data_IF_058360454528
#
_entry.id   IF_058360454528
#
_cell.length_a   1.000
_cell.length_b   1.000
_cell.length_c   1.000
_cell.angle_alpha   90.00
_cell.angle_beta   90.00
_cell.angle_gamma   90.00
#
_symmetry.space_group_name_H-M   'P 1'
#
loop_
_entity.id
_entity.type
_entity.pdbx_description
1 polymer ?
#
# COMPACT_ATOMS: atom_id res chain seq x y z
N UNK A 1 15.16 13.92 -31.30
CA UNK A 1 15.37 13.11 -29.66
C UNK A 1 13.60 14.01 -29.29
N UNK A 2 12.78 14.80 -29.88
CA UNK A 2 11.59 15.77 -29.52
C UNK A 2 10.75 14.99 -29.71
N UNK A 3 10.29 14.24 -30.80
CA UNK A 3 9.35 12.61 -30.84
C UNK A 3 9.36 11.92 -30.12
N UNK A 4 10.42 11.77 -29.05
CA UNK A 4 10.47 10.32 -28.19
C UNK A 4 10.26 10.75 -26.85
N UNK A 5 10.47 11.85 -26.75
CA UNK A 5 10.24 12.74 -25.67
C UNK A 5 8.67 13.11 -25.70
N UNK A 6 7.69 13.58 -26.86
CA UNK A 6 6.36 13.33 -26.63
C UNK A 6 5.81 12.04 -26.75
N UNK A 7 6.77 11.00 -27.20
CA UNK A 7 5.77 9.66 -26.95
C UNK A 7 5.96 8.60 -25.53
N UNK A 8 7.13 9.32 -24.81
CA UNK A 8 7.19 9.33 -23.19
C UNK A 8 5.58 9.48 -22.51
N UNK A 9 5.49 10.55 -22.65
CA UNK A 9 4.30 11.23 -22.03
C UNK A 9 2.88 10.24 -22.52
N UNK A 10 2.84 10.34 -23.73
CA UNK A 10 1.98 9.26 -23.96
C UNK A 10 1.56 7.86 -23.49
N UNK A 11 3.04 7.04 -23.13
CA UNK A 11 3.06 5.92 -22.48
C UNK A 11 3.18 6.26 -21.11
N UNK A 12 3.48 7.09 -20.09
CA UNK A 12 3.16 7.97 -18.94
C UNK A 12 1.53 7.56 -18.72
N UNK A 13 0.63 8.09 -19.79
CA UNK A 13 -0.18 8.70 -19.24
C UNK A 13 -1.52 7.36 -19.03
N UNK A 14 -1.27 6.18 -20.32
CA UNK A 14 -1.41 4.94 -19.82
C UNK A 14 -1.21 4.49 -18.56
N UNK A 15 0.35 4.60 -17.94
CA UNK A 15 0.92 4.07 -16.71
C UNK A 15 -0.21 4.70 -15.42
N UNK A 16 -0.64 6.17 -15.67
CA UNK A 16 -1.12 6.95 -14.50
C UNK A 16 -2.58 6.35 -14.47
N UNK A 17 -3.44 6.54 -15.75
CA UNK A 17 -4.96 6.02 -16.17
C UNK A 17 -5.25 4.77 -15.16
N UNK A 18 -4.23 3.43 -15.26
CA UNK A 18 -4.14 1.89 -15.47
C UNK A 18 -3.81 2.00 -13.81
N UNK A 19 -2.96 2.62 -13.28
CA UNK A 19 -2.44 2.83 -11.22
C UNK A 19 -4.14 4.10 -11.18
N UNK A 20 -4.74 5.08 -11.79
CA UNK A 20 -5.60 4.99 -10.81
C UNK A 20 -6.82 4.31 -10.89
N UNK A 21 -7.41 3.76 -11.52
CA UNK A 21 -8.24 2.89 -12.11
C UNK A 21 -8.39 1.85 -11.50
N UNK A 22 -6.66 1.27 -11.32
CA UNK A 22 -6.73 0.10 -9.90
C UNK A 22 -6.59 0.38 -8.76
N UNK A 23 -6.22 1.72 -8.66
CA UNK A 23 -6.64 2.63 -7.07
C UNK A 23 -8.16 2.65 -6.94
N UNK A 24 -8.92 2.57 -7.32
CA UNK A 24 -10.42 3.21 -7.76
C UNK A 24 -11.13 1.73 -7.46
N UNK A 25 -10.57 0.95 -8.29
CA UNK A 25 -11.18 -0.29 -8.18
C UNK A 25 -10.92 -1.40 -6.86
N UNK A 26 -9.83 -1.14 -6.18
CA UNK A 26 -9.52 -1.79 -4.94
C UNK A 26 -10.06 -0.68 -3.47
N UNK A 27 -10.41 0.74 -3.61
CA UNK A 27 -10.51 1.19 -2.69
C UNK A 27 -11.96 1.08 -2.57
N UNK A 28 -13.29 1.52 -4.04
CA UNK A 28 -14.89 0.56 -3.94
C UNK A 28 -14.96 -0.92 -3.15
N UNK A 29 -14.05 -1.80 -3.94
CA UNK A 29 -13.71 -2.95 -3.45
C UNK A 29 -13.95 -3.33 -2.21
N UNK A 30 -12.65 -2.79 -1.53
CA UNK A 30 -12.75 -2.89 0.12
C UNK A 30 -13.32 -2.08 1.40
N UNK A 31 -13.88 -0.98 0.36
CA UNK A 31 -15.03 -0.48 0.99
C UNK A 31 -16.76 -0.94 1.09
N UNK A 32 -16.68 -1.83 0.10
CA UNK A 32 -17.98 -3.05 -0.01
C UNK A 32 -17.67 -4.00 1.08
N UNK A 33 -16.28 -4.68 0.74
CA UNK A 33 -16.55 -5.83 1.72
C UNK A 33 -16.47 -5.47 3.25
N UNK A 34 -15.85 -3.68 3.97
CA UNK A 34 -15.85 -3.53 4.77
C UNK A 34 -17.59 -3.25 5.36
N UNK A 35 -18.61 -3.12 4.59
CA UNK A 35 -19.64 -2.57 4.66
C UNK A 35 -20.41 -3.89 5.02
N UNK A 36 -20.19 -5.00 3.77
CA UNK A 36 -20.53 -6.60 4.30
C UNK A 36 -20.42 -6.95 5.86
N UNK A 37 -18.84 -6.43 5.82
CA UNK A 37 -18.57 -7.37 7.56
C UNK A 37 -19.23 -6.25 8.60
N UNK A 38 -19.30 -4.84 8.50
CA UNK A 38 -20.21 -4.57 9.46
C UNK A 38 -21.42 -4.91 9.55
N UNK A 39 -22.38 -5.38 8.14
CA UNK A 39 -23.66 -5.36 8.38
C UNK A 39 -23.58 -6.75 8.90
N UNK A 40 -23.17 -7.51 8.82
CA UNK A 40 -23.21 -9.41 8.78
C UNK A 40 -22.74 -9.39 10.14
N UNK A 41 -21.97 -8.49 10.80
CA UNK A 41 -21.39 -8.59 12.21
C UNK A 41 -22.33 -7.94 13.32
N UNK A 42 -23.19 -6.69 12.88
CA UNK A 42 -24.54 -6.25 13.42
C UNK A 42 -25.79 -6.89 13.51
N UNK A 43 -25.90 -7.64 12.20
CA UNK A 43 -26.96 -8.95 12.60
C UNK A 43 -26.77 -10.03 13.10
N UNK A 44 -25.47 -10.56 13.30
CA UNK A 44 -24.84 -11.84 13.59
C UNK A 44 -25.74 -11.66 15.37
N UNK A 45 -25.10 -10.29 15.74
CA UNK A 45 -26.05 -10.09 17.48
C UNK A 45 -25.29 -10.95 18.54
N UNK A 46 -24.26 -11.78 18.21
CA UNK A 46 -23.84 -12.58 19.28
C UNK A 46 -22.30 -12.27 19.52
N UNK A 47 -21.34 -12.14 20.38
CA UNK A 47 -20.19 -11.80 20.81
C UNK A 47 -19.64 -12.94 21.53
N UNK A 48 -18.99 -13.56 20.36
CA UNK A 48 -17.99 -15.00 20.97
C UNK A 48 -16.73 -14.86 20.39
N UNK A 49 -16.09 -14.89 21.52
CA UNK A 49 -14.30 -15.47 21.41
C UNK A 49 -14.17 -15.42 19.75
N UNK A 50 -14.41 -16.71 19.24
CA UNK A 50 -14.32 -17.33 18.10
C UNK A 50 -14.40 -16.35 16.71
N UNK A 51 -15.63 -15.49 17.35
CA UNK A 51 -16.48 -15.12 16.07
C UNK A 51 -15.33 -13.33 16.24
N UNK A 52 -15.38 -12.76 17.35
CA UNK A 52 -14.35 -11.47 17.59
C UNK A 52 -12.97 -12.28 16.58
N UNK A 53 -12.18 -13.06 16.80
CA UNK A 53 -10.72 -13.63 15.97
C UNK A 53 -10.96 -13.55 14.76
N UNK A 54 -12.51 -14.11 14.10
CA UNK A 54 -12.75 -14.25 12.67
C UNK A 54 -12.57 -12.95 12.03
N UNK A 55 -13.51 -12.02 12.72
CA UNK A 55 -14.06 -10.76 12.85
C UNK A 55 -12.64 -9.69 12.34
N UNK A 56 -11.60 -10.04 13.68
CA UNK A 56 -10.20 -9.17 13.51
C UNK A 56 -10.14 -9.61 12.17
N UNK A 57 -9.64 -10.87 11.52
CA UNK A 57 -8.85 -10.98 10.65
C UNK A 57 -9.56 -10.38 9.44
N UNK A 58 -11.19 -10.63 9.22
CA UNK A 58 -11.66 -9.92 8.10
C UNK A 58 -11.06 -9.04 7.80
N UNK A 59 -10.93 -8.09 8.97
CA UNK A 59 -10.59 -6.76 8.82
C UNK A 59 -9.20 -6.67 8.40
N UNK A 60 -7.90 -7.20 9.01
CA UNK A 60 -6.95 -7.20 8.11
C UNK A 60 -6.55 -7.73 6.89
N UNK A 61 -7.41 -8.52 6.23
CA UNK A 61 -7.53 -8.68 4.68
C UNK A 61 -8.09 -7.65 4.08
N UNK A 62 -8.99 -7.32 4.56
CA UNK A 62 -9.56 -5.94 3.97
C UNK A 62 -8.54 -4.46 4.15
N UNK A 63 -8.15 -4.26 5.14
CA UNK A 63 -7.05 -3.34 5.04
C UNK A 63 -5.91 -3.69 4.08
N UNK A 64 -5.28 -4.85 4.01
CA UNK A 64 -4.34 -5.17 3.22
C UNK A 64 -5.07 -4.61 1.34
N UNK A 65 -6.21 -4.56 1.00
CA UNK A 65 -6.64 -3.78 -0.31
C UNK A 65 -6.59 -2.52 0.14
N UNK A 66 -7.08 -1.93 1.05
CA UNK A 66 -7.00 -0.29 0.90
C UNK A 66 -5.69 0.27 0.95
N UNK A 67 -4.47 -0.85 2.14
CA UNK A 67 -2.96 -0.18 1.45
C UNK A 67 -2.42 -0.59 0.05
N UNK A 68 -3.19 -1.61 -0.79
CA UNK A 68 -2.36 -1.92 -1.85
C UNK A 68 -3.49 -0.81 -2.85
N UNK A 69 -4.30 -0.35 -2.52
CA UNK A 69 -5.44 0.77 -3.32
C UNK A 69 -4.46 2.03 -3.18
N UNK A 70 -3.60 2.25 -1.84
CA UNK A 70 -2.71 3.40 -1.80
C UNK A 70 -1.58 3.34 -2.34
N UNK A 71 -0.98 2.49 -2.39
CA UNK A 71 -0.21 2.03 -3.17
C UNK A 71 -0.01 2.34 -4.58
N UNK A 72 -1.10 1.99 -5.37
CA UNK A 72 -1.73 2.36 -6.77
C UNK A 72 -1.77 3.81 -6.92
N UNK A 73 -2.50 4.19 -5.91
CA UNK A 73 -2.91 6.07 -6.07
C UNK A 73 -1.33 6.42 -5.42
N UNK A 74 -0.60 6.48 -5.09
CA UNK A 74 0.45 7.31 -4.93
C UNK A 74 1.92 6.83 -6.14
N UNK A 75 1.22 5.62 -6.72
CA UNK A 75 2.05 5.83 -8.28
C UNK A 75 1.49 6.17 -9.30
N UNK A 76 0.14 6.56 -9.38
CA UNK A 76 -0.31 7.42 -10.17
C UNK A 76 -0.12 8.17 -10.18
N UNK A 77 -0.11 9.19 -9.00
CA UNK A 77 0.20 10.40 -8.38
C UNK A 77 1.89 10.90 -8.89
N UNK A 78 2.21 10.44 -8.07
CA UNK A 78 3.85 10.54 -8.96
C UNK A 78 4.34 10.29 -9.68
N UNK A 79 3.23 9.33 -11.28
CA UNK A 79 3.77 9.29 -12.20
C UNK A 79 2.95 10.62 -13.20
N UNK A 80 2.11 11.02 -12.42
CA UNK A 80 1.54 12.11 -13.21
C UNK A 80 2.10 13.14 -12.73
N UNK A 81 2.31 13.46 -11.39
CA UNK A 81 3.28 15.01 -10.96
C UNK A 81 4.87 14.90 -11.62
N UNK A 82 5.60 13.67 -11.69
CA UNK A 82 7.16 13.73 -12.36
C UNK A 82 6.81 14.12 -13.97
N UNK A 83 5.98 13.78 -14.94
CA UNK A 83 5.69 13.77 -16.37
C UNK A 83 4.88 14.59 -16.93
N UNK A 84 3.76 15.09 -16.23
CA UNK A 84 2.54 15.54 -16.91
C UNK A 84 3.27 17.05 -16.44
N UNK A 85 2.65 17.26 -14.76
CA UNK A 85 2.54 18.58 -14.00
C UNK A 85 2.81 18.26 -12.80
N UNK A 86 3.65 19.45 -12.43
CA UNK A 86 4.65 19.53 -11.36
C UNK A 86 3.51 20.63 -10.42
N UNK A 87 2.65 21.42 -11.04
CA UNK A 87 1.76 22.54 -9.84
C UNK A 87 0.71 22.00 -9.55
N UNK A 88 0.45 21.07 -9.07
CA UNK A 88 -0.64 20.19 -8.34
C UNK A 88 -0.27 21.28 -7.01
N UNK A 89 -1.42 21.54 -6.47
CA UNK A 89 -1.24 21.44 -4.43
C UNK A 89 -1.94 20.60 -3.96
N UNK A 90 -0.70 19.81 -4.08
CA UNK A 90 -0.52 18.42 -3.14
C UNK A 90 0.33 19.08 -1.57
N UNK A 91 -0.39 18.22 -0.49
CA UNK A 91 0.36 18.34 0.71
C UNK A 91 1.65 17.89 0.73
N UNK A 92 2.82 18.51 1.46
CA UNK A 92 4.53 18.35 1.21
C UNK A 92 4.75 17.04 1.52
N UNK A 93 3.89 16.03 2.20
CA UNK A 93 3.84 14.84 2.53
C UNK A 93 3.74 13.66 1.20
N UNK A 94 2.93 14.34 0.40
CA UNK A 94 2.74 13.86 -1.47
C UNK A 94 2.93 14.02 -2.67
N UNK A 95 3.85 15.58 -2.34
CA UNK A 95 4.45 15.77 -3.45
C UNK A 95 5.53 15.07 -3.90
N UNK A 96 5.80 14.81 -5.22
CA UNK A 96 6.97 13.97 -5.42
C UNK A 96 7.46 14.54 -6.57
N UNK A 97 8.39 15.67 -6.58
CA UNK A 97 9.37 16.44 -7.72
C UNK A 97 10.28 15.42 -8.29
N UNK A 98 10.32 13.92 -7.78
CA UNK A 98 11.77 12.93 -8.24
C UNK A 98 11.21 11.82 -8.23
N UNK A 99 11.83 11.08 -9.17
CA UNK A 99 11.56 9.20 -9.18
C UNK A 99 12.38 8.94 -7.86
N UNK A 100 13.51 9.38 -6.81
CA UNK A 100 13.50 9.30 -5.93
C UNK A 100 12.76 9.15 -4.57
N UNK A 101 12.07 10.42 -4.83
CA UNK A 101 11.02 10.96 -3.63
C UNK A 101 9.54 9.90 -3.88
N UNK A 102 9.51 9.69 -5.32
CA UNK A 102 8.77 8.64 -5.89
C UNK A 102 8.87 6.96 -4.75
N UNK A 103 9.88 6.87 -5.18
CA UNK A 103 10.69 5.95 -4.39
C UNK A 103 10.75 5.51 -3.24
N UNK A 104 11.22 6.06 -2.41
CA UNK A 104 11.25 6.53 -1.34
C UNK A 104 9.30 6.08 -0.52
N UNK A 105 8.30 7.23 -1.35
CA UNK A 105 7.23 6.72 -0.75
C UNK A 105 6.73 5.49 -0.91
N UNK A 106 7.22 4.55 -1.81
CA UNK A 106 6.32 3.83 -2.27
C UNK A 106 7.20 2.85 -1.13
N UNK A 107 8.48 2.95 -0.74
CA UNK A 107 8.85 2.18 -0.06
C UNK A 107 8.48 2.19 1.60
N UNK A 108 8.02 3.29 1.65
CA UNK A 108 7.48 3.56 3.61
C UNK A 108 5.95 2.69 3.15
N UNK A 109 5.61 2.39 2.15
CA UNK A 109 4.58 1.50 2.26
C UNK A 109 4.40 0.09 2.00
N UNK A 110 5.43 0.03 1.75
CA UNK A 110 6.09 -1.64 1.32
C UNK A 110 6.19 -1.90 2.73
N UNK A 111 7.18 -0.67 3.56
CA UNK A 111 7.52 -1.03 4.84
C UNK A 111 5.70 -1.71 5.73
N UNK A 112 5.21 -0.85 5.62
CA UNK A 112 3.56 -0.43 6.77
C UNK A 112 3.02 -2.19 5.80
N UNK A 113 3.12 -2.48 4.50
CA UNK A 113 2.40 -3.50 3.81
C UNK A 113 3.11 -4.39 4.73
N UNK A 114 3.70 -4.57 4.95
CA UNK A 114 4.51 -5.58 5.08
C UNK A 114 4.66 -5.71 6.89
N UNK A 115 4.29 -5.93 7.51
CA UNK A 115 4.52 -5.12 8.99
C UNK A 115 2.81 -5.62 8.89
N UNK A 116 1.40 -4.76 8.22
CA UNK A 116 0.48 -5.58 8.25
C UNK A 116 -0.22 -6.79 7.99
N UNK A 117 0.49 -7.68 7.25
CA UNK A 117 0.85 -9.30 6.58
C UNK A 117 1.14 -9.32 7.71
N UNK A 118 2.50 -9.44 8.37
CA UNK A 118 2.82 -9.95 10.01
C UNK A 118 1.90 -9.59 10.57
N UNK A 119 1.31 -9.14 11.23
CA UNK A 119 0.39 -8.65 12.19
C UNK A 119 -0.73 -9.91 12.05
N UNK A 120 -1.27 -10.00 10.68
CA UNK A 120 -2.31 -11.02 10.22
C UNK A 120 -1.91 -12.29 10.47
N UNK A 121 -0.51 -12.71 10.35
CA UNK A 121 0.02 -14.08 10.50
C UNK A 121 0.17 -14.36 12.17
N UNK A 122 0.45 -13.28 12.84
CA UNK A 122 0.38 -13.23 14.23
C UNK A 122 -1.15 -13.40 14.91
N UNK A 123 -1.96 -13.24 14.30
CA UNK A 123 -3.51 -13.06 15.20
C UNK A 123 -3.87 -14.50 14.46
N UNK A 124 -3.24 -15.23 13.37
CA UNK A 124 -3.85 -16.42 12.97
C UNK A 124 -3.16 -17.70 13.54
N UNK A 125 -2.36 -17.32 14.55
CA UNK A 125 -1.32 -18.10 15.25
C UNK A 125 -2.04 -18.71 15.76
N UNK A 126 -2.29 -20.31 15.60
CA UNK A 126 -2.38 -21.16 16.59
C UNK A 126 -1.20 -22.26 17.68
N UNK A 127 0.10 -21.78 17.64
CA UNK A 127 1.29 -22.89 18.59
C UNK A 127 2.42 -23.36 17.69
N UNK A 128 2.07 -22.99 16.44
CA UNK A 128 3.10 -23.60 15.39
C UNK A 128 4.44 -23.05 15.41
N UNK A 129 5.60 -23.88 14.92
CA UNK A 129 7.10 -22.98 15.46
C UNK A 129 7.39 -22.10 14.58
N UNK A 130 6.77 -21.72 13.35
CA UNK A 130 7.10 -20.70 11.75
C UNK A 130 6.80 -19.52 12.08
N UNK A 131 6.30 -18.85 13.30
CA UNK A 131 6.33 -17.27 13.01
C UNK A 131 7.66 -16.63 13.37
N UNK A 132 8.42 -16.84 14.27
CA UNK A 132 9.75 -16.49 14.05
C UNK A 132 10.85 -16.56 12.89
N UNK A 133 10.43 -17.26 11.81
CA UNK A 133 11.46 -17.48 10.90
C UNK A 133 10.45 -16.84 9.91
N UNK A 134 9.47 -16.45 9.78
CA UNK A 134 8.55 -15.67 8.98
C UNK A 134 8.80 -13.77 9.45
N UNK A 135 9.05 -13.43 10.81
CA UNK A 135 9.38 -12.34 11.57
C UNK A 135 10.72 -12.37 11.11
N UNK A 136 11.18 -12.99 11.15
CA UNK A 136 12.99 -12.57 10.42
C UNK A 136 13.29 -12.37 9.08
N UNK A 137 12.50 -13.27 8.58
CA UNK A 137 12.70 -12.96 6.84
C UNK A 137 11.77 -11.32 6.66
N UNK A 138 10.57 -11.04 7.00
CA UNK A 138 10.28 -9.99 7.01
C UNK A 138 11.10 -8.66 7.31
N UNK A 139 11.14 -9.21 8.44
CA UNK A 139 12.59 -7.96 9.42
C UNK A 139 13.33 -7.37 8.54
N UNK A 140 13.91 -8.62 7.88
CA UNK A 140 15.29 -8.64 7.24
C UNK A 140 15.84 -7.91 5.82
N UNK A 141 13.99 -7.48 5.18
CA UNK A 141 13.69 -7.40 3.97
C UNK A 141 13.17 -6.10 4.42
N UNK A 142 13.02 -5.49 5.49
CA UNK A 142 12.47 -4.25 6.03
C UNK A 142 13.72 -3.48 6.24
N UNK A 143 14.63 -4.33 7.60
CA UNK A 143 15.92 -3.46 7.64
C UNK A 143 16.78 -2.98 6.23
N UNK A 144 17.32 -3.93 5.39
CA UNK A 144 17.57 -3.59 3.84
C UNK A 144 16.88 -2.50 3.49
N UNK A 145 15.45 -2.73 2.98
CA UNK A 145 14.98 -1.08 2.90
C UNK A 145 15.10 0.21 3.63
N UNK A 146 15.15 -0.08 4.53
CA UNK A 146 15.21 1.30 5.52
C UNK A 146 16.68 1.71 5.14
N UNK A 147 17.49 0.69 5.03
CA UNK A 147 19.44 0.95 4.94
C UNK A 147 19.51 1.69 3.58
N UNK A 148 18.88 1.25 2.31
CA UNK A 148 18.33 1.50 1.34
C UNK A 148 18.36 2.92 0.95
N UNK A 149 16.96 3.22 1.53
CA UNK A 149 16.30 4.71 1.85
C UNK A 149 17.18 5.65 2.20
N UNK A 150 17.83 5.43 3.47
CA UNK A 150 18.29 6.47 4.53
C UNK A 150 19.79 6.84 4.25
N UNK A 151 20.51 5.44 3.41
CA UNK A 151 21.67 6.19 2.44
C UNK A 151 21.67 7.03 1.80
N UNK A 152 20.59 7.11 1.24
CA UNK A 152 20.45 8.40 -0.06
C UNK A 152 20.54 9.70 0.92
N UNK A 153 19.36 9.60 1.72
CA UNK A 153 19.26 11.14 2.77
C UNK A 153 20.63 11.58 3.20
N UNK A 154 21.50 11.19 3.52
CA UNK A 154 22.95 11.27 3.92
C UNK A 154 23.36 11.88 3.06
N UNK A 155 23.39 11.75 1.70
CA UNK A 155 24.52 12.63 0.56
C UNK A 155 23.27 13.50 -0.17
N UNK A 156 22.21 14.03 0.27
CA UNK A 156 21.74 15.58 0.47
C UNK A 156 21.54 16.39 1.25
#
# INVERSE_FOLDING_TARGET
MKTILKASRYLVIVGVTGALAAAITLFIYGGLLTFQQISDTLQAGYISSKGGKSLMLSFIETADIFLLGTVMYIISLGLYELFIDDNIALPDWLSIHTLDDLKDKLIGVIVVVMGVVFLGHVIKWQGEEGILFYGIGIGSVIAALTVFSGVKKKKG
#
